data_IF_138292399749
#
_entry.id   IF_138292399749
#
_cell.length_a   1.000
_cell.length_b   1.000
_cell.length_c   1.000
_cell.angle_alpha   90.00
_cell.angle_beta   90.00
_cell.angle_gamma   90.00
#
_symmetry.space_group_name_H-M   'P 1'
#
loop_
_entity.id
_entity.type
_entity.pdbx_description
1 polymer ?
#
# COMPACT_ATOMS: atom_id res chain seq x y z
N UNK A 1 -48.76 4.10 71.03
CA UNK A 1 -48.16 4.13 69.89
C UNK A 1 -48.34 2.67 68.89
N UNK A 2 -48.92 2.79 67.83
CA UNK A 2 -49.42 1.23 67.39
C UNK A 2 -47.86 0.57 66.86
N UNK A 3 -48.64 -0.76 67.06
CA UNK A 3 -47.44 -1.86 66.89
C UNK A 3 -47.03 -1.63 65.02
N UNK A 4 -47.64 -1.43 64.39
CA UNK A 4 -47.71 -1.32 63.11
C UNK A 4 -46.71 -0.56 63.06
N UNK A 5 -46.50 0.81 63.37
CA UNK A 5 -45.74 1.61 63.16
C UNK A 5 -43.98 1.37 63.31
N UNK A 6 -44.04 0.57 64.82
CA UNK A 6 -42.77 -0.04 65.06
C UNK A 6 -41.95 -1.09 64.02
N UNK A 7 -42.92 -1.74 63.52
CA UNK A 7 -42.81 -3.14 62.99
C UNK A 7 -42.47 -2.48 61.22
N UNK A 8 -42.76 -1.53 60.84
CA UNK A 8 -42.51 -1.02 59.49
C UNK A 8 -41.54 -0.04 59.52
N UNK A 9 -41.06 0.61 60.69
CA UNK A 9 -40.13 1.56 60.48
C UNK A 9 -38.65 1.07 60.54
N UNK A 10 -38.51 -0.31 61.38
CA UNK A 10 -37.41 -1.55 61.28
C UNK A 10 -37.00 -2.08 59.89
N UNK A 11 -37.90 -2.12 59.33
CA UNK A 11 -37.77 -2.92 57.65
C UNK A 11 -37.79 -2.29 56.86
N UNK A 12 -38.73 -0.76 56.70
CA UNK A 12 -38.20 0.21 55.65
C UNK A 12 -36.49 0.61 55.16
N UNK A 13 -35.92 0.83 56.81
CA UNK A 13 -34.51 0.91 56.88
C UNK A 13 -33.83 0.13 56.23
N UNK A 14 -33.73 -1.27 56.04
CA UNK A 14 -33.01 -2.35 55.09
C UNK A 14 -33.33 -2.64 54.30
N UNK A 15 -34.46 -2.05 53.75
CA UNK A 15 -35.45 -2.04 52.24
C UNK A 15 -34.18 -0.75 51.43
N UNK A 16 -34.64 0.15 51.85
CA UNK A 16 -33.83 1.46 51.51
C UNK A 16 -32.09 1.82 51.45
N UNK A 17 -31.53 0.34 52.49
CA UNK A 17 -30.25 0.33 52.15
C UNK A 17 -29.59 -0.57 51.32
N UNK A 18 -30.67 -1.91 51.20
CA UNK A 18 -30.64 -2.65 50.01
C UNK A 18 -30.77 -1.97 48.58
N UNK A 19 -31.86 -1.09 48.11
CA UNK A 19 -31.76 -0.17 46.77
C UNK A 19 -30.78 0.77 47.03
N UNK A 20 -29.95 1.17 47.89
CA UNK A 20 -29.16 2.43 47.73
C UNK A 20 -27.90 1.37 47.34
N UNK A 21 -27.56 0.14 48.01
CA UNK A 21 -26.28 -0.67 47.63
C UNK A 21 -26.76 -1.24 46.16
N UNK A 22 -27.86 -1.31 45.64
CA UNK A 22 -27.94 -1.83 44.51
C UNK A 22 -27.71 -0.65 43.11
N UNK A 23 -28.06 0.41 43.94
CA UNK A 23 -28.25 1.75 42.80
C UNK A 23 -26.51 2.76 42.86
N UNK A 24 -25.79 1.97 43.62
CA UNK A 24 -24.26 2.09 44.12
C UNK A 24 -23.42 0.86 42.99
N UNK A 25 -24.04 -0.11 43.02
CA UNK A 25 -23.63 -1.33 42.58
C UNK A 25 -23.16 -1.09 40.84
N UNK A 26 -24.57 -0.69 40.23
CA UNK A 26 -25.28 0.16 39.29
C UNK A 26 -23.91 0.93 38.60
N UNK A 27 -24.44 2.01 39.52
CA UNK A 27 -23.08 3.47 38.97
C UNK A 27 -21.79 2.80 39.15
N UNK A 28 -21.28 1.70 39.60
CA UNK A 28 -20.03 1.43 39.83
C UNK A 28 -19.53 0.56 38.22
N UNK A 29 -20.03 -0.09 38.10
CA UNK A 29 -20.45 -1.09 37.02
C UNK A 29 -20.79 0.04 35.33
N UNK A 30 -21.39 0.90 35.75
CA UNK A 30 -21.22 2.00 34.24
C UNK A 30 -19.75 2.81 34.41
N UNK A 31 -19.69 2.94 35.36
CA UNK A 31 -18.38 3.81 35.20
C UNK A 31 -17.12 2.97 35.03
N UNK A 32 -16.97 1.38 35.02
CA UNK A 32 -15.92 0.60 34.81
C UNK A 32 -16.42 0.44 33.29
N UNK A 33 -17.60 0.66 32.45
CA UNK A 33 -17.66 0.56 31.61
C UNK A 33 -17.72 2.06 30.50
N UNK A 34 -17.83 3.11 31.05
CA UNK A 34 -17.22 4.65 30.61
C UNK A 34 -15.67 4.34 30.54
N UNK A 35 -15.20 3.77 31.59
CA UNK A 35 -12.97 4.03 31.58
C UNK A 35 -12.62 3.03 30.88
N UNK A 36 -13.36 1.82 30.33
CA UNK A 36 -13.36 1.14 29.54
C UNK A 36 -13.72 1.14 28.09
N UNK A 37 -14.59 2.03 27.84
CA UNK A 37 -14.86 2.85 26.72
C UNK A 37 -13.54 3.79 25.94
N UNK A 38 -13.31 4.51 27.11
CA UNK A 38 -12.61 5.49 26.78
C UNK A 38 -11.31 5.09 26.64
N UNK A 39 -10.61 4.27 27.28
CA UNK A 39 -9.89 3.19 27.35
C UNK A 39 -9.31 2.87 25.89
N UNK A 40 -10.66 2.06 25.22
CA UNK A 40 -10.72 1.34 23.96
C UNK A 40 -10.47 2.74 22.79
N UNK A 41 -10.95 3.46 23.19
CA UNK A 41 -11.74 4.44 22.17
C UNK A 41 -9.78 5.30 22.09
N UNK A 42 -9.55 5.59 23.22
CA UNK A 42 -8.26 5.74 22.75
C UNK A 42 -6.63 5.35 21.86
N UNK A 43 -6.86 3.79 22.54
CA UNK A 43 -5.86 2.86 21.25
C UNK A 43 -6.26 2.76 20.20
N UNK A 44 -7.65 3.04 19.83
CA UNK A 44 -8.27 3.61 18.67
C UNK A 44 -7.60 4.51 17.57
N UNK A 45 -7.28 5.39 18.54
CA UNK A 45 -6.61 7.01 17.89
C UNK A 45 -6.01 6.52 17.54
N UNK A 46 -4.68 6.15 18.85
CA UNK A 46 -2.96 5.70 18.79
C UNK A 46 -2.72 4.62 17.41
N UNK A 47 -3.88 3.72 17.03
CA UNK A 47 -3.93 3.26 15.87
C UNK A 47 -3.89 3.99 14.77
N UNK A 48 -4.84 4.67 14.53
CA UNK A 48 -5.06 5.31 13.28
C UNK A 48 -3.81 6.55 12.73
N UNK A 49 -3.68 7.17 13.75
CA UNK A 49 -2.26 7.73 14.03
C UNK A 49 -0.92 7.07 13.07
N UNK A 50 -1.43 5.69 13.80
CA UNK A 50 0.24 4.91 12.89
C UNK A 50 -0.12 4.48 11.57
N UNK A 51 -1.55 3.85 11.80
CA UNK A 51 -1.82 3.48 10.13
C UNK A 51 -1.62 5.15 8.96
N UNK A 52 -1.76 5.94 9.77
CA UNK A 52 -1.67 7.03 8.83
C UNK A 52 0.19 7.50 8.55
N UNK A 53 0.44 7.30 9.73
CA UNK A 53 2.26 7.61 9.68
C UNK A 53 2.70 6.93 8.62
N UNK A 54 2.47 5.32 8.32
CA UNK A 54 2.94 3.92 7.97
C UNK A 54 2.18 4.61 6.32
N UNK A 55 0.90 5.20 6.25
CA UNK A 55 0.49 4.92 5.14
C UNK A 55 1.54 6.49 4.06
N UNK A 56 1.83 7.44 5.25
CA UNK A 56 2.15 8.81 4.66
C UNK A 56 3.81 8.38 4.07
N UNK A 57 4.41 7.12 5.01
CA UNK A 57 5.99 6.90 5.23
C UNK A 57 5.80 5.87 3.50
N UNK A 58 5.18 4.92 3.52
CA UNK A 58 4.76 4.08 1.86
C UNK A 58 4.32 5.03 1.24
N UNK A 59 3.71 6.29 1.04
CA UNK A 59 3.49 6.76 -0.37
C UNK A 59 4.70 7.32 -0.91
N UNK A 60 5.63 7.95 0.29
CA UNK A 60 6.20 9.19 0.04
C UNK A 60 8.39 7.69 -0.49
N UNK A 61 7.90 6.72 0.35
CA UNK A 61 8.60 6.14 -0.32
C UNK A 61 8.69 5.84 -1.95
N UNK A 62 7.18 5.32 -2.26
CA UNK A 62 6.91 5.05 -3.87
C UNK A 62 7.02 6.78 -4.51
N UNK A 63 6.71 7.47 -3.97
CA UNK A 63 7.03 8.58 -4.85
C UNK A 63 8.63 8.93 -5.48
N UNK A 64 9.55 8.99 -4.02
CA UNK A 64 11.26 8.85 -4.05
C UNK A 64 11.44 7.66 -5.16
N UNK A 65 10.93 6.62 -4.88
CA UNK A 65 11.47 5.29 -6.19
C UNK A 65 11.32 6.10 -7.48
N UNK A 66 9.77 6.35 -7.61
CA UNK A 66 9.39 6.92 -9.07
C UNK A 66 10.21 8.02 -9.47
N UNK A 67 10.24 8.71 -8.43
CA UNK A 67 10.84 10.37 -9.21
C UNK A 67 12.50 10.01 -9.44
N UNK A 68 12.88 8.73 -8.82
CA UNK A 68 14.64 8.22 -8.76
C UNK A 68 14.65 7.62 -10.15
N UNK A 69 13.38 6.73 -10.43
CA UNK A 69 13.28 5.57 -11.79
C UNK A 69 13.14 6.72 -13.17
N UNK A 70 12.37 7.60 -12.75
CA UNK A 70 12.00 8.51 -14.06
C UNK A 70 13.34 9.41 -14.18
N UNK A 71 13.80 9.94 -13.16
CA UNK A 71 15.19 10.18 -13.64
C UNK A 71 15.94 9.79 -14.42
N UNK A 72 16.60 8.33 -13.88
CA UNK A 72 17.17 7.06 -14.47
C UNK A 72 16.52 6.61 -16.10
N UNK A 73 15.67 7.15 -16.67
CA UNK A 73 14.74 6.79 -17.64
C UNK A 73 15.80 7.51 -18.68
N UNK A 74 16.84 6.58 -19.52
CA UNK A 74 17.53 7.41 -20.75
C UNK A 74 15.74 6.90 -21.49
N UNK A 75 16.08 8.63 -21.82
CA UNK A 75 15.62 8.33 -23.37
C UNK A 75 16.46 7.94 -24.79
N UNK A 76 15.92 6.73 -25.02
CA UNK A 76 16.58 5.95 -26.36
C UNK A 76 15.56 6.20 -27.26
N UNK A 77 16.29 7.02 -28.50
CA UNK A 77 15.79 7.52 -29.81
C UNK A 77 16.14 6.25 -30.85
N UNK A 78 15.57 5.52 -31.44
CA UNK A 78 15.69 5.03 -32.36
C UNK A 78 15.43 5.21 -33.53
N UNK A 79 16.00 5.00 -34.84
CA UNK A 79 15.18 5.51 -36.38
C UNK A 79 14.89 3.86 -36.59
N UNK A 80 13.71 4.30 -37.66
CA UNK A 80 13.21 3.12 -38.58
C UNK A 80 14.53 2.60 -39.18
N UNK A 81 14.47 1.13 -39.47
CA UNK A 81 15.43 0.69 -40.12
C UNK A 81 16.81 0.29 -39.45
N UNK A 82 17.16 0.54 -38.14
CA UNK A 82 18.79 0.68 -37.57
C UNK A 82 18.20 -0.68 -36.78
N UNK A 83 18.99 -1.06 -36.43
CA UNK A 83 19.57 -2.71 -35.85
C UNK A 83 19.13 -2.47 -34.10
N UNK A 84 18.47 -3.39 -33.75
CA UNK A 84 18.83 -3.67 -32.61
C UNK A 84 18.53 -4.99 -32.01
N UNK A 85 18.48 -4.97 -30.48
CA UNK A 85 19.07 -6.18 -29.76
C UNK A 85 17.64 -6.54 -28.75
N UNK A 86 16.91 -7.27 -29.08
CA UNK A 86 15.81 -7.16 -27.78
C UNK A 86 16.02 -9.12 -27.36
N UNK A 87 16.16 -9.02 -26.04
CA UNK A 87 17.19 -9.95 -25.40
C UNK A 87 18.30 -10.64 -25.74
N UNK A 88 19.12 -11.61 -24.77
CA UNK A 88 20.04 -12.12 -25.22
C UNK A 88 20.25 -12.64 -26.64
N UNK A 89 19.84 -12.84 -27.73
CA UNK A 89 19.47 -13.63 -28.92
C UNK A 89 18.78 -13.16 -30.21
N UNK A 90 19.44 -11.92 -30.35
CA UNK A 90 18.88 -11.80 -31.78
C UNK A 90 18.76 -10.11 -32.33
N UNK A 91 19.66 -10.06 -33.59
CA UNK A 91 19.60 -8.89 -34.34
C UNK A 91 18.33 -8.86 -35.18
N UNK A 92 17.59 -7.67 -35.25
CA UNK A 92 15.99 -6.90 -35.25
C UNK A 92 15.94 -5.66 -35.95
N UNK A 93 15.42 -5.88 -37.25
CA UNK A 93 15.02 -4.29 -37.81
C UNK A 93 13.59 -4.12 -37.04
N UNK A 94 14.16 -2.28 -36.61
CA UNK A 94 13.44 -1.53 -36.18
C UNK A 94 12.23 -0.48 -36.75
N UNK A 95 10.87 -0.86 -36.44
CA UNK A 95 10.34 0.30 -37.18
C UNK A 95 9.68 1.01 -35.96
N UNK A 96 9.41 2.29 -35.58
CA UNK A 96 9.54 3.22 -34.21
C UNK A 96 8.75 4.09 -34.56
N UNK A 97 7.29 4.25 -33.35
CA UNK A 97 5.95 4.54 -33.34
C UNK A 97 6.01 5.84 -32.36
N UNK A 98 5.08 6.26 -32.10
CA UNK A 98 5.09 7.32 -31.27
C UNK A 98 5.02 6.95 -29.63
N UNK A 99 5.69 7.34 -28.48
CA UNK A 99 5.66 7.30 -27.39
C UNK A 99 6.67 5.82 -26.80
N UNK A 100 7.86 5.95 -27.82
CA UNK A 100 9.02 4.89 -27.40
C UNK A 100 8.07 3.41 -27.45
N UNK A 101 7.65 2.98 -28.57
CA UNK A 101 7.14 2.02 -28.98
C UNK A 101 7.76 1.67 -29.63
N UNK A 102 8.60 0.41 -29.81
CA UNK A 102 9.40 -0.35 -30.69
C UNK A 102 8.72 -1.34 -31.90
N UNK A 103 8.68 -1.92 -33.14
CA UNK A 103 8.30 -3.18 -33.64
C UNK A 103 9.09 -3.46 -34.34
N UNK A 104 9.74 -4.71 -33.64
CA UNK A 104 10.52 -5.56 -33.78
C UNK A 104 10.24 -6.61 -34.93
N UNK A 105 11.33 -6.33 -36.01
CA UNK A 105 11.03 -7.38 -37.00
C UNK A 105 11.55 -8.37 -37.06
N UNK A 106 11.83 -9.53 -37.09
CA UNK A 106 13.02 -11.11 -36.84
C UNK A 106 12.71 -11.41 -38.38
N UNK A 107 13.34 -11.81 -39.12
CA UNK A 107 13.61 -12.38 -40.56
C UNK A 107 13.17 -13.31 -41.04
N UNK A 108 12.55 -14.51 -39.79
CA UNK A 108 11.47 -15.51 -39.95
C UNK A 108 10.72 -16.02 -38.72
N UNK A 109 10.26 -14.56 -38.47
CA UNK A 109 9.00 -14.90 -37.37
C UNK A 109 8.05 -13.70 -37.39
N UNK A 110 7.32 -14.04 -36.84
CA UNK A 110 6.10 -12.45 -36.37
C UNK A 110 6.82 -11.42 -35.69
N UNK A 111 6.21 -9.83 -36.55
CA UNK A 111 6.76 -8.98 -35.56
C UNK A 111 5.88 -8.66 -34.32
N UNK A 112 6.35 -7.90 -33.25
CA UNK A 112 6.01 -7.71 -32.08
C UNK A 112 6.46 -6.48 -31.62
N UNK A 113 5.50 -5.39 -30.86
CA UNK A 113 5.92 -4.46 -30.25
C UNK A 113 6.27 -4.83 -29.06
N UNK A 114 7.14 -3.71 -28.63
CA UNK A 114 7.51 -3.75 -27.34
C UNK A 114 8.37 -2.77 -26.66
N UNK A 115 8.22 -2.10 -25.59
CA UNK A 115 8.66 -0.89 -25.09
C UNK A 115 10.13 -0.75 -25.68
N UNK A 116 10.49 0.88 -26.59
CA UNK A 116 11.72 0.44 -26.84
C UNK A 116 12.87 1.03 -25.29
N UNK A 117 12.32 1.08 -24.50
CA UNK A 117 13.75 0.96 -22.78
C UNK A 117 13.59 -0.42 -22.79
N UNK A 118 13.54 -1.00 -23.05
CA UNK A 118 13.66 -3.00 -22.64
C UNK A 118 14.81 -3.33 -24.33
N UNK A 119 15.03 -2.50 -24.76
CA UNK A 119 15.53 -2.64 -26.57
C UNK A 119 16.86 -1.75 -26.44
N UNK A 120 17.85 -2.08 -26.80
CA UNK A 120 19.26 -1.85 -27.29
C UNK A 120 19.96 -1.81 -28.69
N UNK A 121 20.81 -0.57 -28.40
CA UNK A 121 20.90 -0.32 -29.96
C UNK A 121 22.49 -1.62 -29.99
N UNK A 122 21.96 -1.96 -30.98
CA UNK A 122 23.03 -3.70 -31.65
C UNK A 122 23.99 -2.85 -32.28
N UNK A 123 25.39 -3.24 -31.36
CA UNK A 123 26.53 -2.67 -31.70
C UNK A 123 27.09 -3.66 -32.80
N UNK A 124 27.89 -3.61 -33.80
CA UNK A 124 28.48 -4.85 -34.39
C UNK A 124 30.24 -4.33 -34.00
N UNK A 125 30.04 -5.60 -33.22
CA UNK A 125 31.85 -5.91 -32.62
C UNK A 125 32.44 -6.06 -33.89
N UNK A 126 33.17 -5.60 -34.38
CA UNK A 126 34.07 -6.18 -35.36
C UNK A 126 34.21 -7.52 -35.56
N UNK A 127 34.18 -7.82 -37.23
CA UNK A 127 33.52 -9.57 -37.37
C UNK A 127 33.88 -9.06 -39.31
N UNK A 128 34.93 -8.29 -39.45
CA UNK A 128 35.81 -7.84 -40.45
C UNK A 128 37.03 -8.61 -40.29
N UNK A 129 37.43 -9.72 -40.92
CA UNK A 129 38.53 -10.17 -41.32
C UNK A 129 38.74 -11.91 -40.75
N UNK A 130 37.57 -12.68 -41.67
CA UNK A 130 38.42 -13.86 -41.88
C UNK A 130 37.63 -14.65 -43.46
N UNK A 131 37.01 -13.44 -44.69
CA UNK A 131 36.89 -13.95 -45.57
C UNK A 131 37.77 -13.27 -46.58
N UNK A 132 38.67 -13.33 -46.51
CA UNK A 132 39.78 -13.98 -47.66
C UNK A 132 40.90 -14.47 -47.37
N UNK A 133 40.11 -16.12 -48.11
CA UNK A 133 40.93 -17.26 -48.71
C UNK A 133 40.21 -18.28 -49.93
#
# INVERSE_FOLDING_TARGET
MSLYKLMFRKNCHLLVELEHRALWALKFLNFDYELAGNNKLMQLYELDELLLGVYKSSKLYKDKTKKWHDKHLQQQEFHEGEKVSYDLGGMVSTKVFLHGIVEVMRKNRTNFRVNGQRVKHYEEGLVEALSTT
#
